data_IF_541961886934
#
_entry.id   IF_541961886934
#
_cell.length_a   1.000
_cell.length_b   1.000
_cell.length_c   1.000
_cell.angle_alpha   90.00
_cell.angle_beta   90.00
_cell.angle_gamma   90.00
#
_symmetry.space_group_name_H-M   'P 1'
#
loop_
_entity.id
_entity.type
_entity.pdbx_description
1 polymer ?
#
# COMPACT_ATOMS: atom_id res chain seq x y z
N UNK A 1 14.53 25.76 -10.43
CA UNK A 1 14.08 25.03 -10.68
C UNK A 1 14.34 24.00 -9.58
N UNK A 2 13.31 23.53 -8.71
CA UNK A 2 13.27 23.14 -7.14
C UNK A 2 13.59 21.73 -7.69
N UNK A 3 14.41 20.91 -6.98
CA UNK A 3 15.02 19.29 -7.43
C UNK A 3 13.87 18.57 -7.27
N UNK A 4 12.61 18.74 -6.71
CA UNK A 4 11.49 17.92 -6.74
C UNK A 4 10.89 18.06 -8.40
N UNK A 5 11.25 18.79 -9.13
CA UNK A 5 10.88 18.48 -10.74
C UNK A 5 11.08 17.34 -11.36
N UNK A 6 12.41 16.72 -10.90
CA UNK A 6 12.88 15.74 -11.54
C UNK A 6 12.07 13.95 -10.96
N UNK A 7 11.40 14.11 -9.97
CA UNK A 7 10.39 13.10 -9.43
C UNK A 7 9.06 12.73 -9.93
N UNK A 8 8.82 11.43 -9.89
CA UNK A 8 7.14 10.98 -10.11
C UNK A 8 6.35 11.42 -9.43
N UNK A 9 5.41 11.87 -9.84
CA UNK A 9 4.40 11.58 -8.45
C UNK A 9 2.99 11.30 -8.81
N UNK A 10 2.36 11.08 -7.41
CA UNK A 10 1.03 10.40 -8.30
C UNK A 10 0.36 11.23 -9.15
N UNK A 11 -0.35 10.17 -9.63
CA UNK A 11 -1.35 11.56 -10.85
C UNK A 11 -2.52 11.76 -10.48
N UNK A 12 -3.03 11.32 -8.71
CA UNK A 12 -4.06 11.74 -8.00
C UNK A 12 -4.05 13.08 -7.48
N UNK A 13 -4.90 13.86 -6.64
CA UNK A 13 -4.85 15.01 -6.47
C UNK A 13 -4.22 14.35 -5.11
N UNK A 14 -3.11 15.09 -4.15
CA UNK A 14 -2.96 14.62 -3.11
C UNK A 14 -4.07 15.15 -2.16
N UNK A 15 -4.37 16.21 -1.73
CA UNK A 15 -5.33 17.08 -1.26
C UNK A 15 -6.57 16.42 -1.06
N UNK A 16 -6.98 15.89 -2.31
CA UNK A 16 -8.17 15.01 -1.96
C UNK A 16 -7.88 13.61 -1.87
N UNK A 17 -6.76 12.81 -1.92
CA UNK A 17 -6.60 11.83 -1.29
C UNK A 17 -6.72 11.94 0.26
N UNK A 18 -6.06 13.17 0.60
CA UNK A 18 -5.99 13.37 2.70
C UNK A 18 -7.20 13.35 2.69
N UNK A 19 -8.46 14.26 2.25
CA UNK A 19 -9.09 14.86 2.44
C UNK A 19 -10.08 12.80 3.05
N UNK A 20 -9.71 11.83 1.63
CA UNK A 20 -10.56 10.71 1.82
C UNK A 20 -9.99 10.40 3.41
N UNK A 21 -8.58 10.23 3.00
CA UNK A 21 -7.47 9.53 4.39
C UNK A 21 -8.55 9.98 5.92
N UNK A 22 -8.84 11.38 6.16
CA UNK A 22 -9.52 12.10 7.19
C UNK A 22 -11.09 11.66 7.33
N UNK A 23 -11.34 11.51 6.39
CA UNK A 23 -13.03 10.85 6.67
C UNK A 23 -12.90 9.55 6.64
N UNK A 24 -12.13 8.46 6.22
CA UNK A 24 -11.80 6.85 6.73
C UNK A 24 -11.63 7.02 8.16
N UNK A 25 -10.69 7.79 8.90
CA UNK A 25 -10.22 7.95 10.35
C UNK A 25 -11.29 8.42 11.14
N UNK A 26 -12.51 9.58 10.41
CA UNK A 26 -13.23 10.08 11.63
C UNK A 26 -14.97 8.81 11.34
N UNK A 27 -14.57 8.08 10.14
CA UNK A 27 -15.61 7.07 10.22
C UNK A 27 -14.93 5.77 11.11
N UNK A 28 -14.41 5.55 12.00
CA UNK A 28 -13.93 4.44 12.89
C UNK A 28 -14.73 4.76 14.25
N UNK A 29 -15.56 4.16 14.55
CA UNK A 29 -16.59 3.64 15.89
C UNK A 29 -15.82 3.85 17.01
N UNK A 30 -14.75 2.81 17.29
CA UNK A 30 -14.29 2.67 18.39
C UNK A 30 -13.55 3.67 18.95
N UNK A 31 -13.99 3.68 19.55
CA UNK A 31 -13.15 5.11 20.28
C UNK A 31 -11.79 5.86 20.32
N UNK A 32 -11.10 4.51 20.99
CA UNK A 32 -9.38 4.46 21.11
C UNK A 32 -8.87 4.76 20.06
N UNK A 33 -9.09 3.42 18.58
CA UNK A 33 -8.71 3.39 17.18
C UNK A 33 -9.11 4.68 16.87
N UNK A 34 -9.91 5.34 16.69
CA UNK A 34 -10.05 6.28 16.72
C UNK A 34 -9.03 7.62 16.65
N UNK A 35 -9.27 7.76 18.09
CA UNK A 35 -8.73 8.75 19.10
C UNK A 35 -6.82 8.36 18.54
N UNK A 36 -6.38 7.30 18.54
CA UNK A 36 -5.03 6.76 18.08
C UNK A 36 -4.80 7.48 16.05
N UNK A 37 -5.52 7.16 15.67
CA UNK A 37 -5.64 7.24 14.10
C UNK A 37 -5.52 8.71 13.97
N UNK A 38 -6.28 9.67 14.76
CA UNK A 38 -6.57 10.93 14.29
C UNK A 38 -5.73 11.56 15.31
N UNK A 39 -4.82 11.24 15.95
CA UNK A 39 -3.70 11.74 16.67
C UNK A 39 -2.04 11.65 15.46
N UNK A 40 -2.41 10.78 14.66
CA UNK A 40 -1.46 10.55 13.74
C UNK A 40 -1.84 11.52 12.62
N UNK A 41 -3.55 11.24 11.81
CA UNK A 41 -3.74 11.74 10.52
C UNK A 41 -3.80 13.40 10.49
N UNK A 42 -4.00 13.72 11.65
CA UNK A 42 -3.98 14.91 11.79
C UNK A 42 -3.13 15.72 12.52
N UNK A 43 -2.23 15.47 12.76
CA UNK A 43 -0.94 16.05 13.47
C UNK A 43 -0.37 17.13 12.13
N UNK A 44 0.08 18.09 12.50
CA UNK A 44 1.05 19.55 11.98
C UNK A 44 2.12 19.00 11.45
N UNK A 45 2.64 18.00 11.99
CA UNK A 45 3.72 18.17 11.91
C UNK A 45 3.78 16.67 10.64
N UNK A 46 3.23 15.46 10.69
CA UNK A 46 3.08 14.53 9.78
C UNK A 46 2.24 15.05 8.90
N UNK A 47 1.63 15.46 8.71
CA UNK A 47 0.22 15.99 7.17
C UNK A 47 1.34 16.14 6.24
N UNK A 48 2.10 17.09 6.75
CA UNK A 48 3.06 17.76 5.44
C UNK A 48 4.28 16.16 4.39
N UNK A 49 4.39 16.16 5.67
CA UNK A 49 4.67 14.57 5.36
C UNK A 49 4.23 13.20 4.69
N UNK A 50 3.60 13.05 5.03
CA UNK A 50 2.33 11.91 4.34
C UNK A 50 2.04 12.40 3.49
N UNK A 51 1.89 13.79 3.03
CA UNK A 51 1.54 13.94 1.60
C UNK A 51 2.42 14.03 0.69
N UNK A 52 3.71 13.47 0.52
CA UNK A 52 4.75 13.70 0.17
C UNK A 52 5.57 12.45 0.38
N UNK A 53 5.41 11.50 0.73
CA UNK A 53 6.38 10.60 1.03
C UNK A 53 5.66 9.38 0.23
N UNK A 54 7.22 8.53 -0.40
CA UNK A 54 6.47 7.68 -1.31
C UNK A 54 6.54 5.76 -0.44
N UNK A 55 5.87 5.32 -1.05
CA UNK A 55 5.66 4.29 -0.23
C UNK A 55 6.92 3.16 -0.30
N UNK A 56 7.65 3.48 -1.42
CA UNK A 56 8.95 2.42 -1.23
C UNK A 56 10.07 3.16 -2.19
N UNK A 57 11.33 2.84 -1.49
CA UNK A 57 12.34 3.33 -2.49
C UNK A 57 12.89 3.07 -3.99
N UNK A 58 12.11 1.74 -4.54
CA UNK A 58 12.21 1.53 -5.84
C UNK A 58 11.26 0.56 -6.33
N UNK A 59 9.91 -0.06 -5.82
CA UNK A 59 9.23 -0.25 -6.15
C UNK A 59 7.68 0.33 -6.85
N UNK A 60 6.46 -0.61 -6.51
CA UNK A 60 5.34 0.05 -6.46
C UNK A 60 5.29 1.55 -5.93
N UNK A 61 4.83 2.39 -6.11
CA UNK A 61 3.89 3.88 -5.50
C UNK A 61 5.82 4.39 -4.65
N UNK A 62 6.83 4.04 -5.71
CA UNK A 62 8.04 5.53 -5.37
C UNK A 62 8.20 6.14 -6.25
N UNK A 63 6.98 7.16 -5.58
CA UNK A 63 6.73 8.57 -6.02
C UNK A 63 6.34 9.44 -5.21
N UNK A 64 6.21 10.66 -5.03
CA UNK A 64 6.07 11.27 -4.27
C UNK A 64 3.98 11.85 -3.89
N UNK A 65 3.83 11.42 -2.72
CA UNK A 65 2.33 11.29 -2.70
C UNK A 65 2.31 9.30 -2.52
N UNK A 66 3.01 8.75 -2.87
CA UNK A 66 2.54 7.00 -3.07
C UNK A 66 2.06 6.44 -1.44
N UNK A 67 2.41 6.94 -0.63
CA UNK A 67 2.20 6.38 0.43
C UNK A 67 0.38 6.38 0.59
N UNK A 68 0.40 7.74 0.66
CA UNK A 68 -1.03 8.28 1.16
C UNK A 68 -1.92 7.07 -0.02
N UNK A 69 -1.30 7.28 -1.24
CA UNK A 69 -2.22 6.81 -2.28
C UNK A 69 -2.55 5.09 -1.68
N UNK A 70 -1.72 4.59 -1.59
CA UNK A 70 -1.19 3.05 -0.87
C UNK A 70 -2.41 3.06 0.37
N UNK A 71 -2.10 3.83 0.84
CA UNK A 71 -3.01 3.75 2.51
C UNK A 71 -4.21 3.70 1.91
N UNK A 72 -4.97 4.73 1.22
CA UNK A 72 -6.29 4.89 0.47
C UNK A 72 -7.14 3.98 -0.15
N UNK A 73 -5.77 2.80 -0.87
CA UNK A 73 -6.22 1.72 -1.66
C UNK A 73 -6.38 0.58 -0.67
N UNK A 74 -5.41 0.73 0.05
CA UNK A 74 -5.56 -0.66 1.17
C UNK A 74 -6.88 -0.37 1.72
N UNK A 75 -7.08 0.75 2.32
CA UNK A 75 -8.64 0.99 2.89
C UNK A 75 -9.40 0.46 2.50
N UNK A 76 -9.18 1.02 0.99
CA UNK A 76 -10.39 0.38 -0.06
C UNK A 76 -10.87 -0.92 -0.46
N UNK A 77 -9.72 -1.67 -0.03
CA UNK A 77 -9.65 -3.08 -0.49
C UNK A 77 -9.65 -3.82 1.07
N UNK A 78 -10.15 -3.24 2.25
CA UNK A 78 -10.83 -3.66 3.69
C UNK A 78 -11.77 -3.54 3.57
N UNK A 79 -11.99 -2.67 3.05
CA UNK A 79 -13.83 -1.88 3.08
C UNK A 79 -14.76 -2.87 2.26
N UNK A 80 -13.87 -3.70 1.30
CA UNK A 80 -14.79 -4.91 0.35
C UNK A 80 -14.46 -5.94 0.81
N UNK A 81 -13.24 -6.22 1.62
CA UNK A 81 -12.92 -7.63 2.08
C UNK A 81 -14.21 -7.73 3.31
N UNK A 82 -14.25 -7.02 4.29
CA UNK A 82 -15.16 -6.59 5.11
C UNK A 82 -16.93 -7.51 4.84
N UNK A 83 -17.40 -6.61 3.66
CA UNK A 83 -18.72 -7.48 3.25
C UNK A 83 -18.39 -8.42 2.78
N UNK A 84 -17.48 -9.30 3.07
CA UNK A 84 -17.55 -10.92 2.83
C UNK A 84 -17.28 -11.71 4.26
N UNK A 85 -16.56 -10.97 5.28
CA UNK A 85 -15.81 -11.51 6.10
C UNK A 85 -17.14 -10.35 7.53
N UNK A 86 -17.86 -10.22 7.82
CA UNK A 86 -18.57 -9.13 8.53
C UNK A 86 -18.04 -10.14 10.05
N UNK A 87 -17.40 -10.97 10.45
CA UNK A 87 -16.88 -11.43 11.80
C UNK A 87 -15.55 -10.83 12.09
N UNK A 88 -14.71 -10.18 11.40
CA UNK A 88 -13.70 -9.13 11.60
C UNK A 88 -14.26 -7.72 11.66
N UNK A 89 -13.29 -7.31 12.92
CA UNK A 89 -13.66 -5.62 13.15
C UNK A 89 -13.48 -4.56 12.33
N UNK A 90 -14.28 -4.29 12.17
CA UNK A 90 -13.86 -3.32 10.64
C UNK A 90 -12.92 -1.70 11.50
N UNK A 91 -13.17 -1.57 12.63
CA UNK A 91 -12.36 -0.33 13.38
C UNK A 91 -10.77 -0.94 13.37
N UNK A 92 -10.76 -2.08 13.83
CA UNK A 92 -9.27 -2.58 14.17
C UNK A 92 -8.53 -2.79 12.57
N UNK A 93 -9.04 -3.27 11.54
CA UNK A 93 -8.45 -3.58 10.63
C UNK A 93 -8.06 -2.45 9.78
N UNK A 94 -9.16 -1.24 9.67
CA UNK A 94 -9.03 -0.28 9.24
C UNK A 94 -7.75 0.73 9.82
N UNK A 95 -7.31 0.76 11.14
CA UNK A 95 -6.77 1.17 12.02
C UNK A 95 -5.25 0.56 11.85
N UNK A 96 -5.48 -0.74 11.29
CA UNK A 96 -4.24 -1.38 10.69
C UNK A 96 -3.57 -1.13 9.68
N UNK A 97 -4.32 -0.68 8.36
CA UNK A 97 -4.23 -0.06 7.49
C UNK A 97 -3.42 0.84 7.36
N UNK A 98 -3.93 1.68 8.07
CA UNK A 98 -3.82 3.33 8.34
C UNK A 98 -2.35 3.18 8.57
N UNK A 99 -1.69 2.41 9.48
CA UNK A 99 -1.06 2.79 10.44
C UNK A 99 0.53 1.96 10.19
N UNK A 100 -0.07 0.60 9.53
CA UNK A 100 0.81 -0.12 9.13
C UNK A 100 2.75 0.20 8.56
N UNK A 101 2.70 1.43 7.63
CA UNK A 101 3.66 2.03 7.44
C UNK A 101 3.93 3.44 7.64
N UNK A 102 3.27 3.75 8.59
CA UNK A 102 3.63 5.24 8.85
C UNK A 102 5.05 5.27 9.24
N UNK A 103 6.00 4.02 9.62
CA UNK A 103 7.34 4.48 9.76
C UNK A 103 8.23 4.75 8.84
N UNK A 104 7.71 4.80 7.76
CA UNK A 104 8.21 4.69 6.54
C UNK A 104 8.54 6.09 6.35
N UNK A 105 7.33 6.97 7.08
CA UNK A 105 8.40 8.65 6.89
C UNK A 105 9.32 9.03 7.69
N UNK A 106 9.84 8.21 8.43
CA UNK A 106 11.25 8.13 9.04
C UNK A 106 12.35 7.42 8.59
N UNK A 107 11.74 5.95 7.83
CA UNK A 107 12.88 5.32 7.19
C UNK A 107 13.27 5.88 6.06
N UNK A 108 11.98 6.48 5.12
CA UNK A 108 13.04 6.99 3.72
C UNK A 108 13.21 8.61 3.98
N UNK A 109 14.67 8.92 3.36
CA UNK A 109 14.83 10.12 3.15
C UNK A 109 14.07 10.56 1.34
N UNK A 110 13.37 11.60 1.30
CA UNK A 110 13.11 11.77 -0.05
C UNK A 110 13.32 13.44 -0.54
N UNK A 111 14.34 14.11 -0.12
CA UNK A 111 14.50 15.70 -0.04
C UNK A 111 14.89 15.71 -1.71
N UNK A 112 16.15 15.17 -1.86
CA UNK A 112 17.30 14.90 -3.09
C UNK A 112 16.54 14.10 -3.99
N UNK A 113 16.66 12.57 -3.41
CA UNK A 113 16.79 11.09 -4.40
C UNK A 113 15.58 10.30 -2.98
N UNK A 114 14.97 9.49 -3.52
CA UNK A 114 14.27 8.76 -2.61
C UNK A 114 15.58 7.50 -2.69
N UNK A 115 15.95 7.65 -0.97
CA UNK A 115 17.03 6.64 -0.33
C UNK A 115 16.48 5.85 1.29
N UNK A 116 17.42 5.63 1.55
CA UNK A 116 17.06 4.92 3.32
C UNK A 116 17.99 6.13 4.06
N UNK A 117 17.43 6.61 5.16
CA UNK A 117 18.08 7.21 6.33
C UNK A 117 18.83 5.92 7.00
N UNK A 118 19.79 7.21 8.10
CA UNK A 118 20.60 5.98 8.19
C UNK A 118 19.79 5.24 9.62
N UNK A 119 19.19 5.88 10.30
CA UNK A 119 18.11 5.19 11.12
C UNK A 119 17.25 3.88 10.35
N UNK A 120 16.74 3.92 9.61
CA UNK A 120 16.00 3.35 8.39
C UNK A 120 16.26 2.27 7.85
N UNK A 121 17.93 2.60 7.70
CA UNK A 121 18.62 1.29 7.34
C UNK A 121 18.99 0.54 8.16
N UNK A 122 18.84 0.98 9.97
CA UNK A 122 19.85 -0.06 11.16
C UNK A 122 18.24 -0.22 11.44
N UNK A 123 17.20 0.28 11.30
CA UNK A 123 15.89 -0.45 11.91
C UNK A 123 15.08 -0.66 11.52
N UNK A 124 14.90 -0.19 10.06
CA UNK A 124 13.29 -0.45 9.18
C UNK A 124 11.90 0.17 10.21
N UNK A 125 11.09 0.61 8.97
CA UNK A 125 10.12 1.07 9.22
C UNK A 125 9.12 0.42 10.32
N UNK A 126 9.00 -0.77 10.35
CA UNK A 126 8.30 -1.58 11.58
C UNK A 126 8.74 -1.19 12.82
N UNK A 127 10.16 -1.34 12.69
CA UNK A 127 10.81 -0.90 14.05
C UNK A 127 10.18 0.77 14.90
N UNK A 128 10.46 1.09 13.77
CA UNK A 128 10.39 2.94 13.60
C UNK A 128 8.72 2.78 14.05
N UNK A 129 7.49 2.50 13.39
CA UNK A 129 6.44 2.73 13.40
C UNK A 129 5.67 2.26 14.83
N UNK A 130 6.03 1.23 15.05
CA UNK A 130 5.82 0.17 16.45
C UNK A 130 6.22 1.18 17.47
N UNK A 131 7.38 1.60 17.54
CA UNK A 131 8.05 2.59 18.89
C UNK A 131 7.06 4.08 18.80
N UNK A 132 6.94 4.54 17.21
CA UNK A 132 6.06 5.95 16.99
C UNK A 132 4.69 5.60 17.78
N UNK A 133 4.12 4.21 17.14
CA UNK A 133 2.74 4.30 17.44
C UNK A 133 2.47 4.09 18.98
N UNK A 134 3.22 2.90 19.35
CA UNK A 134 3.46 2.63 20.63
C UNK A 134 3.13 4.07 21.58
N UNK A 135 3.85 4.75 21.72
CA UNK A 135 4.12 6.15 22.59
C UNK A 135 2.66 7.01 22.43
N UNK A 136 2.01 6.72 21.11
CA UNK A 136 0.71 7.42 20.71
C UNK A 136 0.28 7.10 21.40
N UNK A 137 -0.76 6.01 21.31
CA UNK A 137 -1.50 4.82 22.38
C UNK A 137 -0.91 4.80 23.38
N UNK A 138 0.44 5.36 24.56
CA UNK A 138 0.58 5.54 26.12
C UNK A 138 0.30 6.76 26.45
N UNK A 139 0.33 7.66 25.38
CA UNK A 139 -0.12 9.03 25.48
C UNK A 139 -2.12 9.04 25.63
N UNK A 140 -2.46 8.58 25.09
CA UNK A 140 -4.01 8.58 25.06
C UNK A 140 -4.45 7.32 26.76
N UNK A 141 -5.14 8.62 27.21
CA UNK A 141 -5.50 8.12 28.74
C UNK A 141 -6.44 6.96 28.84
N UNK A 142 -6.29 5.68 29.64
CA UNK A 142 -7.29 5.03 29.76
C UNK A 142 -7.07 3.52 28.16
N UNK A 143 -6.28 3.84 27.65
CA UNK A 143 -6.23 2.61 26.36
C UNK A 143 -6.52 1.38 26.84
N UNK A 144 -6.85 0.64 25.95
CA UNK A 144 -7.43 -0.88 26.81
C UNK A 144 -5.88 -1.34 26.15
N UNK A 145 -5.15 -1.58 27.46
CA UNK A 145 -4.13 -2.92 27.06
C UNK A 145 -4.23 -3.88 26.23
N UNK A 146 -5.10 -4.82 26.24
CA UNK A 146 -5.45 -5.48 25.41
C UNK A 146 -5.76 -5.06 24.18
N UNK A 147 -6.43 -3.88 23.21
CA UNK A 147 -6.51 -3.25 22.37
C UNK A 147 -4.89 -2.44 21.79
N UNK A 148 -4.38 -2.33 22.71
CA UNK A 148 -2.86 -1.61 22.35
C UNK A 148 -2.05 -3.20 21.51
N UNK A 149 -2.17 -4.14 22.79
CA UNK A 149 -1.34 -5.58 22.47
C UNK A 149 -1.98 -6.02 20.50
N UNK A 150 -3.30 -5.97 20.76
CA UNK A 150 -3.39 -6.24 19.02
C UNK A 150 -3.01 -4.98 18.06
N UNK A 151 -3.29 -4.00 18.33
CA UNK A 151 -2.33 -2.96 17.15
C UNK A 151 -1.12 -3.12 16.72
N UNK A 152 -0.18 -3.38 18.48
CA UNK A 152 1.08 -3.72 17.97
C UNK A 152 1.79 -4.54 17.28
N UNK A 153 1.12 -5.76 17.48
CA UNK A 153 1.02 -7.11 16.75
C UNK A 153 0.80 -6.90 15.21
N UNK A 154 -0.16 -6.45 14.89
CA UNK A 154 -0.47 -5.89 13.74
C UNK A 154 0.55 -5.06 12.92
N UNK A 155 1.25 -4.43 12.96
CA UNK A 155 2.25 -3.60 13.29
C UNK A 155 3.21 -4.59 12.92
N UNK A 156 3.72 -5.42 13.62
CA UNK A 156 5.04 -5.94 14.07
C UNK A 156 4.69 -7.30 12.51
N UNK A 157 3.88 -7.68 12.42
CA UNK A 157 3.28 -9.18 11.37
C UNK A 157 2.89 -8.69 10.48
N UNK A 158 2.78 -7.20 9.84
CA UNK A 158 1.90 -6.92 8.93
C UNK A 158 2.73 -7.61 7.26
N UNK A 159 4.03 -7.25 7.70
CA UNK A 159 4.71 -8.25 6.18
C UNK A 159 4.26 -9.94 6.14
N UNK A 160 3.72 -10.44 7.18
CA UNK A 160 3.25 -11.67 7.33
C UNK A 160 4.44 -13.05 7.20
N UNK A 161 5.40 -12.83 6.88
CA UNK A 161 6.55 -13.84 6.89
C UNK A 161 7.67 -13.36 7.52
N UNK A 162 8.65 -14.76 8.17
CA UNK A 162 10.30 -14.07 8.77
C UNK A 162 11.00 -13.51 7.76
N UNK A 163 11.14 -14.20 6.36
CA UNK A 163 12.10 -14.14 5.10
C UNK A 163 11.94 -12.14 4.97
N UNK A 164 10.36 -12.08 4.97
CA UNK A 164 10.53 -10.50 4.89
C UNK A 164 10.47 -9.66 5.84
N UNK A 165 11.13 -9.84 7.07
CA UNK A 165 11.56 -8.97 8.22
C UNK A 165 10.39 -8.92 9.54
N UNK A 166 9.49 -9.96 9.16
CA UNK A 166 8.69 -9.68 10.12
C UNK A 166 8.63 -10.32 11.74
N UNK A 167 8.62 -10.05 12.42
CA UNK A 167 9.18 -10.38 14.14
C UNK A 167 7.92 -11.21 14.52
N UNK A 168 6.74 -11.23 14.25
CA UNK A 168 5.77 -12.14 14.07
C UNK A 168 4.88 -11.97 12.83
N UNK A 169 4.23 -13.52 12.96
CA UNK A 169 3.61 -14.29 11.81
C UNK A 169 2.12 -13.48 12.27
N UNK A 170 1.35 -13.25 11.58
CA UNK A 170 -0.31 -12.46 12.25
C UNK A 170 -0.83 -13.69 12.52
N UNK A 171 -1.68 -13.43 13.68
CA UNK A 171 -2.09 -14.62 14.52
C UNK A 171 -3.24 -14.25 14.81
N UNK A 172 -4.09 -13.24 14.51
CA UNK A 172 -5.67 -13.09 14.50
C UNK A 172 -6.27 -12.73 13.53
N UNK A 173 -7.30 -12.33 12.91
CA UNK A 173 -7.91 -12.48 11.63
C UNK A 173 -7.62 -11.52 10.51
N UNK A 174 -8.07 -9.96 11.56
CA UNK A 174 -7.49 -8.60 11.19
C UNK A 174 -6.05 -8.82 10.77
N UNK A 175 -5.29 -9.26 11.60
CA UNK A 175 -3.52 -8.76 11.28
C UNK A 175 -3.16 -10.09 9.53
N UNK A 176 -3.88 -11.03 9.89
CA UNK A 176 -3.80 -11.89 8.35
C UNK A 176 -4.43 -11.02 7.51
N UNK A 177 -5.74 -10.70 7.73
CA UNK A 177 -6.25 -9.94 6.25
C UNK A 177 -5.36 -8.61 6.00
N UNK A 178 -4.81 -7.97 7.21
CA UNK A 178 -4.08 -6.72 6.56
C UNK A 178 -2.67 -7.05 5.77
N UNK A 179 -1.99 -8.31 6.18
CA UNK A 179 -0.90 -9.24 5.58
C UNK A 179 -1.20 -9.07 4.01
N UNK A 180 -2.67 -10.14 3.62
CA UNK A 180 -2.28 -10.22 2.49
C UNK A 180 -3.54 -9.21 1.59
N UNK A 181 -4.70 -8.27 2.30
CA UNK A 181 -4.46 -6.97 1.49
C UNK A 181 -2.92 -6.38 1.41
N UNK A 182 -2.35 -5.70 1.58
CA UNK A 182 -1.25 -5.44 1.74
C UNK A 182 -0.17 -5.77 0.58
N UNK A 183 0.00 -7.30 0.92
CA UNK A 183 0.64 -7.97 -0.14
C UNK A 183 0.30 -7.92 -1.71
N UNK A 184 -1.62 -8.22 -1.74
CA UNK A 184 -2.02 -7.84 -2.72
C UNK A 184 -2.04 -6.07 -3.82
N UNK A 185 -2.20 -5.77 -2.77
CA UNK A 185 -2.27 -4.11 -3.36
C UNK A 185 -0.52 -3.54 -3.54
N UNK A 186 0.49 -4.25 -3.05
CA UNK A 186 1.87 -4.05 -3.52
C UNK A 186 2.15 -4.75 -4.56
N UNK A 187 1.46 -6.30 -5.22
CA UNK A 187 1.73 -6.82 -5.79
C UNK A 187 1.21 -5.96 -7.43
N UNK A 188 0.33 -5.66 -7.21
CA UNK A 188 -1.09 -4.93 -7.76
C UNK A 188 -0.31 -3.79 -8.94
N UNK A 189 0.38 -2.77 -7.67
CA UNK A 189 1.10 -2.06 -8.53
C UNK A 189 2.43 -2.27 -8.88
N UNK A 190 3.01 -3.60 -8.37
CA UNK A 190 3.93 -3.59 -9.49
C UNK A 190 3.53 -4.39 -10.51
N UNK A 191 3.04 -4.56 -10.89
CA UNK A 191 2.16 -5.40 -12.34
C UNK A 191 1.77 -4.45 -13.32
N UNK A 192 1.29 -2.71 -12.82
CA UNK A 192 0.81 -1.89 -13.17
C UNK A 192 2.08 -1.29 -13.45
N UNK A 193 3.28 -1.01 -12.55
CA UNK A 193 4.32 0.07 -13.29
C UNK A 193 4.97 -1.48 -13.70
N UNK A 194 4.87 -2.49 -14.09
CA UNK A 194 5.80 -3.20 -15.04
C UNK A 194 5.47 -3.14 -16.71
N UNK A 195 4.03 -3.03 -16.56
CA UNK A 195 3.18 -2.92 -18.08
C UNK A 195 3.46 -1.48 -18.19
N UNK A 196 3.51 -0.24 -17.53
CA UNK A 196 3.45 1.30 -17.91
C UNK A 196 5.09 1.28 -18.34
N UNK A 197 5.72 0.87 -17.73
CA UNK A 197 7.59 0.99 -18.01
C UNK A 197 8.08 0.47 -19.19
N UNK A 198 7.09 -0.63 -19.35
CA UNK A 198 7.92 -1.61 -20.73
C UNK A 198 7.45 -1.33 -21.73
N UNK A 199 8.61 -0.84 -22.73
CA UNK A 199 8.15 -0.25 -24.26
C UNK A 199 8.59 -1.35 -25.23
N UNK A 200 9.11 -2.39 -24.51
CA UNK A 200 8.95 -3.63 -25.66
C UNK A 200 7.51 -4.26 -26.85
N UNK A 201 8.22 -4.72 -27.99
CA UNK A 201 7.09 -5.42 -28.69
C UNK A 201 6.93 -6.48 -27.89
N UNK A 202 5.42 -7.38 -28.19
CA UNK A 202 5.27 -8.02 -28.17
C UNK A 202 4.31 -8.70 -26.72
N UNK A 203 3.85 -9.68 -26.33
CA UNK A 203 2.74 -10.49 -25.40
C UNK A 203 3.70 -9.86 -23.76
N UNK A 204 4.56 -10.02 -24.03
CA UNK A 204 5.05 -9.90 -22.21
C UNK A 204 6.42 -9.28 -21.87
N UNK A 205 6.38 -8.56 -20.38
CA UNK A 205 7.28 -7.56 -20.43
C UNK A 205 8.66 -8.26 -20.39
N UNK A 206 9.38 -7.36 -20.03
CA UNK A 206 10.68 -7.81 -19.22
C UNK A 206 10.76 -8.63 -18.00
N UNK A 207 11.67 -9.13 -17.52
CA UNK A 207 11.42 -9.56 -15.88
C UNK A 207 11.47 -8.31 -14.97
N UNK A 208 10.44 -8.95 -13.79
CA UNK A 208 10.40 -8.02 -12.76
C UNK A 208 11.15 -8.74 -11.70
N UNK A 209 11.58 -7.55 -10.85
CA UNK A 209 12.84 -8.47 -10.14
C UNK A 209 11.55 -8.69 -8.69
N UNK A 210 10.40 -7.34 -8.75
CA UNK A 210 9.50 -7.52 -7.44
C UNK A 210 8.37 -8.38 -7.84
N UNK A 211 8.22 -9.08 -8.75
CA UNK A 211 7.18 -9.96 -9.36
C UNK A 211 7.81 -11.30 -9.29
N UNK A 212 9.16 -11.37 -9.73
CA UNK A 212 9.91 -12.69 -10.16
C UNK A 212 9.29 -13.62 -11.08
N UNK A 213 8.98 -12.73 -11.90
CA UNK A 213 8.63 -13.53 -13.27
C UNK A 213 8.14 -12.67 -14.33
N UNK A 214 7.85 -12.57 -15.72
CA UNK A 214 7.27 -11.94 -16.55
C UNK A 214 5.84 -11.42 -16.57
N UNK A 215 5.42 -10.73 -17.29
CA UNK A 215 3.43 -10.45 -16.96
C UNK A 215 3.67 -10.15 -18.07
N UNK A 216 2.51 -10.87 -18.66
CA UNK A 216 1.61 -10.97 -20.07
C UNK A 216 0.59 -9.99 -19.96
N UNK A 217 0.35 -9.32 -21.33
CA UNK A 217 -0.24 -7.72 -21.91
C UNK A 217 -1.29 -8.92 -22.01
N UNK A 218 -2.52 -9.33 -21.33
CA UNK A 218 -3.61 -10.19 -22.11
C UNK A 218 -4.00 -9.12 -22.81
N UNK A 219 -4.53 -7.58 -23.43
CA UNK A 219 -5.30 -7.20 -24.48
C UNK A 219 -4.52 -7.55 -25.82
N UNK A 220 -2.94 -7.30 -25.70
CA UNK A 220 -2.22 -7.26 -26.50
C UNK A 220 -2.31 -9.09 -27.31
N UNK A 221 -2.21 -9.99 -26.25
CA UNK A 221 -2.45 -11.44 -26.61
C UNK A 221 -3.83 -11.49 -26.94
N UNK A 222 -4.97 -11.38 -25.93
CA UNK A 222 -6.19 -11.56 -27.05
C UNK A 222 -6.47 -11.14 -28.35
N UNK A 223 -5.84 -9.95 -28.77
CA UNK A 223 -6.30 -8.99 -29.90
C UNK A 223 -5.30 -9.65 -30.90
N UNK A 224 -4.08 -10.37 -30.68
CA UNK A 224 -3.34 -11.47 -31.51
C UNK A 224 -4.22 -12.56 -32.45
N UNK A 225 -4.81 -13.17 -31.09
CA UNK A 225 -5.72 -14.30 -30.94
C UNK A 225 -6.56 -14.38 -32.55
N UNK A 226 -7.57 -12.76 -32.28
CA UNK A 226 -8.84 -12.71 -32.93
C UNK A 226 -8.25 -12.70 -34.72
N UNK A 227 -7.21 -12.50 -34.70
CA UNK A 227 -6.63 -12.31 -36.49
C UNK A 227 -6.94 -14.18 -37.06
N UNK A 228 -6.49 -14.96 -36.21
CA UNK A 228 -6.40 -16.18 -36.34
C UNK A 228 -8.03 -17.15 -36.45
N UNK A 229 -8.89 -16.26 -36.00
CA UNK A 229 -9.73 -16.82 -35.91
C UNK A 229 -10.75 -16.52 -36.30
N UNK A 230 -10.66 -15.64 -37.95
CA UNK A 230 -11.55 -15.29 -38.70
C UNK A 230 -11.74 -16.29 -39.60
N UNK A 231 -12.68 -17.43 -40.05
CA UNK A 231 -12.86 -18.19 -40.67
C UNK A 231 -12.51 -17.89 -42.23
N UNK A 232 -11.41 -17.89 -43.23
CA UNK A 232 -11.70 -17.87 -44.57
C UNK A 232 -12.95 -18.23 -45.20
N UNK A 233 -13.87 -17.19 -45.24
CA UNK A 233 -15.54 -17.62 -45.80
C UNK A 233 -14.91 -17.53 -47.25
N UNK A 234 -14.58 -18.98 -47.76
CA UNK A 234 -14.28 -19.30 -49.36
C UNK A 234 -15.71 -18.70 -50.09
N UNK A 235 -15.29 -17.85 -50.74
CA UNK A 235 -16.45 -17.48 -51.93
C UNK A 235 -15.73 -18.68 -53.07
N UNK A 236 -16.50 -19.56 -53.02
CA UNK A 236 -16.63 -19.97 -54.59
C UNK A 236 -18.15 -19.82 -54.84
N UNK A 237 -18.06 -19.11 -55.71
CA UNK A 237 -19.18 -18.78 -56.75
C UNK A 237 -18.37 -19.87 -57.65
N UNK A 238 -19.83 -20.66 -58.35
CA UNK A 238 -20.30 -21.41 -59.24
C UNK A 238 -19.59 -21.34 -60.53
N UNK A 239 -19.38 -22.65 -61.01
CA UNK A 239 -20.00 -22.78 -62.52
C UNK A 239 -20.63 -24.35 -62.66
#
# INVERSE_FOLDING_TARGET
MEAADFFAHTKENVDQLYAKLVEIAAAIRNPWLRQLVESVVLDAEIVPRLKRAPAAKSMHHAFFGGLLEHVISLCGLCRVVLSHYPEADPDLLITGAILHDIGKLEELSYERSIGYTDEGQLLGHIMIEYEFVTKRIDSIEGFPAALKALVQHMLIAHHGKYEFGSPKLPMFREALMLHYLDDLDSKMGAVRAALESDKGEGNWTAYSGALERRILRTDGFLSGTKTELEPQMNSDKHR
#
